data_IF_448415521615
#
_entry.id   IF_448415521615
#
_cell.length_a   1.000
_cell.length_b   1.000
_cell.length_c   1.000
_cell.angle_alpha   90.00
_cell.angle_beta   90.00
_cell.angle_gamma   90.00
#
_symmetry.space_group_name_H-M   'P 1'
#
loop_
_entity.id
_entity.type
_entity.pdbx_description
1 polymer ?
#
# COMPACT_ATOMS: atom_id res chain seq x y z
N UNK A 1 -13.63 -3.77 -1.71
CA UNK A 1 -13.12 -5.04 -1.64
C UNK A 1 -12.47 -4.81 -0.31
N UNK A 2 -12.82 -4.36 0.76
CA UNK A 2 -13.19 -4.24 2.65
C UNK A 2 -13.65 -6.40 2.77
N UNK A 3 -13.99 -6.24 1.92
CA UNK A 3 -14.59 -8.24 2.28
C UNK A 3 -13.49 -8.74 2.45
N UNK A 4 -12.35 -8.29 1.91
CA UNK A 4 -11.40 -9.42 1.80
C UNK A 4 -10.00 -8.32 2.91
N UNK A 5 -10.09 -8.50 4.21
CA UNK A 5 -9.55 -7.71 4.92
C UNK A 5 -7.81 -7.81 4.92
N UNK A 6 -7.30 -8.70 4.31
CA UNK A 6 -5.94 -9.01 4.15
C UNK A 6 -4.81 -7.60 3.27
N UNK A 7 -5.62 -6.93 2.20
CA UNK A 7 -5.55 -5.64 1.90
C UNK A 7 -4.97 -4.58 2.70
N UNK A 8 -6.14 -4.62 3.53
CA UNK A 8 -5.25 -3.21 4.58
C UNK A 8 -4.84 -3.67 5.76
N UNK A 9 -4.94 -4.85 6.35
CA UNK A 9 -3.82 -5.48 7.11
C UNK A 9 -2.41 -5.76 6.90
N UNK A 10 -2.43 -5.57 5.41
CA UNK A 10 -0.76 -5.73 5.18
C UNK A 10 0.04 -4.12 4.78
N UNK A 11 -1.23 -3.50 4.75
CA UNK A 11 -0.81 -2.01 5.16
C UNK A 11 -0.85 -1.13 6.79
N UNK A 12 -1.68 -1.76 7.93
CA UNK A 12 -1.37 -1.47 8.85
C UNK A 12 -0.37 -2.57 9.77
N UNK A 13 -0.05 -3.62 9.39
CA UNK A 13 0.93 -4.25 9.72
C UNK A 13 2.36 -3.48 10.47
N UNK A 14 2.71 -3.01 8.75
CA UNK A 14 3.68 -2.09 9.11
C UNK A 14 3.81 -1.25 10.12
N UNK A 15 2.89 -0.19 9.92
CA UNK A 15 2.64 1.03 10.72
C UNK A 15 2.85 0.38 12.53
N UNK A 16 2.19 -0.54 12.50
CA UNK A 16 2.01 -1.45 13.87
C UNK A 16 3.12 -1.99 14.89
N UNK A 17 4.56 -2.13 13.45
CA UNK A 17 5.88 -2.55 13.82
C UNK A 17 6.35 -1.12 14.59
N UNK A 18 6.42 0.05 13.66
CA UNK A 18 6.88 0.93 13.94
C UNK A 18 6.50 0.96 15.04
N UNK A 19 5.30 1.56 15.16
CA UNK A 19 4.55 2.04 16.87
C UNK A 19 5.46 0.73 17.83
N UNK A 20 5.08 -0.38 17.69
CA UNK A 20 5.72 -1.22 18.68
C UNK A 20 7.44 -1.03 18.75
N UNK A 21 7.84 -0.61 17.84
CA UNK A 21 9.78 -0.33 18.03
C UNK A 21 9.47 0.79 18.97
N UNK A 22 8.78 2.33 18.65
CA UNK A 22 8.63 3.35 19.81
C UNK A 22 8.11 3.18 20.70
N UNK A 23 6.95 2.44 20.85
CA UNK A 23 6.59 2.07 22.38
C UNK A 23 8.19 0.97 23.48
N UNK A 24 8.65 0.68 22.24
CA UNK A 24 9.73 0.10 23.56
C UNK A 24 10.97 0.93 24.10
N UNK A 25 11.15 2.31 23.63
CA UNK A 25 11.25 3.49 23.81
C UNK A 25 10.63 4.38 24.45
N UNK A 26 9.97 4.48 24.68
CA UNK A 26 9.03 5.76 24.79
C UNK A 26 8.00 5.29 26.14
N UNK A 27 7.63 3.67 26.25
CA UNK A 27 7.01 3.37 27.05
C UNK A 27 5.52 3.52 27.78
N UNK A 28 5.02 4.45 26.92
CA UNK A 28 3.82 5.02 26.51
C UNK A 28 2.72 4.09 25.80
N UNK A 29 1.75 3.61 26.98
CA UNK A 29 0.71 2.52 26.31
C UNK A 29 -0.20 3.39 25.61
N UNK A 30 -0.96 4.19 26.12
CA UNK A 30 -1.97 4.79 26.01
C UNK A 30 -1.92 5.65 24.48
N UNK A 31 -0.38 6.72 24.37
CA UNK A 31 -0.10 6.60 23.12
C UNK A 31 0.10 5.74 21.89
N UNK A 32 0.72 4.45 22.59
CA UNK A 32 0.72 3.96 21.37
C UNK A 32 -1.00 3.16 21.32
N UNK A 33 -1.78 2.90 21.98
CA UNK A 33 -3.07 2.31 21.75
C UNK A 33 -3.95 3.36 20.87
N UNK A 34 -3.65 4.40 21.23
CA UNK A 34 -4.35 6.14 20.35
C UNK A 34 -3.60 5.63 18.63
N UNK A 35 -2.70 6.01 18.62
CA UNK A 35 -1.96 5.88 17.30
C UNK A 35 -2.20 4.71 16.53
N UNK A 36 -2.13 3.23 17.16
CA UNK A 36 -2.63 2.25 16.69
C UNK A 36 -3.94 2.49 15.86
N UNK A 37 -5.26 2.62 16.39
CA UNK A 37 -6.25 3.12 16.23
C UNK A 37 -6.13 4.37 14.91
N UNK A 38 -5.83 4.77 15.14
CA UNK A 38 -5.75 6.03 13.92
C UNK A 38 -4.65 5.39 12.88
N UNK A 39 -3.62 5.05 13.02
CA UNK A 39 -2.97 4.10 11.81
C UNK A 39 -4.20 2.75 10.96
N UNK A 40 -4.92 2.13 11.84
CA UNK A 40 -6.24 1.10 11.41
C UNK A 40 -6.82 1.64 10.75
N UNK A 41 -7.66 2.68 10.82
CA UNK A 41 -8.21 3.83 10.29
C UNK A 41 -7.63 4.18 8.93
N UNK A 42 -6.41 4.69 9.35
CA UNK A 42 -6.05 5.31 7.93
C UNK A 42 -5.60 4.23 6.89
N UNK A 43 -4.88 3.09 7.43
CA UNK A 43 -5.12 1.95 6.60
C UNK A 43 -5.68 1.90 5.62
N UNK A 44 -7.57 1.56 6.43
CA UNK A 44 -8.82 0.88 5.61
C UNK A 44 -8.57 1.85 4.49
N UNK A 45 -9.27 3.63 4.98
CA UNK A 45 -9.22 4.41 4.28
C UNK A 45 -8.30 4.27 2.60
N UNK A 46 -7.20 4.59 3.01
CA UNK A 46 -6.25 4.99 2.55
C UNK A 46 -5.67 3.51 1.36
N UNK A 47 -6.08 2.20 1.62
CA UNK A 47 -6.02 1.23 0.94
C UNK A 47 -7.18 0.98 -0.01
N UNK A 48 -8.40 1.32 0.33
CA UNK A 48 -10.04 1.22 -0.25
C UNK A 48 -9.42 2.83 -1.27
N UNK A 49 -8.99 3.48 -0.81
CA UNK A 49 -8.68 4.77 -2.09
C UNK A 49 -7.36 4.18 -3.49
N UNK A 50 -6.73 3.63 -2.58
CA UNK A 50 -5.24 2.52 -3.61
C UNK A 50 -5.98 1.95 -4.76
N UNK A 51 -7.21 0.93 -3.78
CA UNK A 51 -7.50 0.26 -4.70
C UNK A 51 -8.56 0.83 -5.80
N UNK A 52 -9.47 1.84 -5.70
CA UNK A 52 -10.09 2.57 -6.85
C UNK A 52 -9.02 2.87 -8.02
N UNK A 53 -7.84 3.98 -7.54
CA UNK A 53 -6.74 4.14 -7.99
C UNK A 53 -6.44 3.19 -9.16
N UNK A 54 -6.33 2.31 -8.91
CA UNK A 54 -5.88 1.07 -9.18
C UNK A 54 -6.52 0.62 -10.42
N UNK A 55 -7.65 0.63 -9.97
CA UNK A 55 -9.13 -0.31 -11.19
C UNK A 55 -9.20 0.98 -11.62
N UNK A 56 -9.30 2.15 -11.49
CA UNK A 56 -9.37 3.19 -12.84
C UNK A 56 -8.13 3.13 -13.94
N UNK A 57 -6.67 3.04 -13.46
CA UNK A 57 -5.77 2.71 -13.83
C UNK A 57 -5.74 1.81 -15.23
N UNK A 58 -6.31 0.62 -14.14
CA UNK A 58 -6.11 -0.09 -14.93
C UNK A 58 -7.57 -1.43 -15.83
N UNK A 59 -8.57 -0.34 -16.01
CA UNK A 59 -9.26 -0.47 -16.57
C UNK A 59 -9.78 -1.30 -17.73
N UNK A 60 -8.84 -0.74 -18.69
CA UNK A 60 -8.52 -1.43 -19.86
C UNK A 60 -8.20 -2.72 -20.03
N UNK A 61 -7.19 -2.80 -19.00
CA UNK A 61 -6.05 -4.43 -18.81
C UNK A 61 -7.54 -5.37 -18.07
N UNK A 62 -8.37 -4.92 -17.28
CA UNK A 62 -9.22 -5.37 -16.32
C UNK A 62 -10.41 -6.11 -17.05
N UNK A 63 -10.81 -5.64 -17.98
CA UNK A 63 -11.92 -5.54 -19.05
C UNK A 63 -11.43 -7.21 -20.20
N UNK A 64 -10.16 -7.45 -19.71
CA UNK A 64 -9.30 -8.75 -20.99
C UNK A 64 -9.58 -9.35 -19.98
N UNK A 65 -8.73 -9.70 -18.65
CA UNK A 65 -8.61 -10.36 -17.92
C UNK A 65 -10.46 -11.22 -17.47
N UNK A 66 -9.99 -12.62 -17.37
CA UNK A 66 -11.28 -13.18 -16.88
C UNK A 66 -11.75 -13.12 -15.40
N UNK A 67 -10.38 -13.06 -14.42
CA UNK A 67 -10.67 -12.82 -12.84
C UNK A 67 -11.09 -11.37 -12.98
N UNK A 68 -10.68 -10.56 -13.89
CA UNK A 68 -10.85 -9.37 -13.28
C UNK A 68 -11.40 -8.08 -14.18
N UNK A 69 -12.64 -8.57 -15.11
CA UNK A 69 -13.66 -8.32 -15.68
C UNK A 69 -14.66 -8.03 -15.29
N UNK A 70 -14.86 -8.16 -13.89
CA UNK A 70 -16.25 -8.41 -13.05
C UNK A 70 -15.70 -7.28 -12.68
N UNK A 71 -14.60 -6.71 -12.11
CA UNK A 71 -14.89 -5.36 -11.27
C UNK A 71 -15.68 -4.30 -11.79
N UNK A 72 -15.98 -3.13 -10.12
CA UNK A 72 -16.95 -2.71 -10.54
C UNK A 72 -17.10 -1.36 -11.76
N UNK A 73 -15.22 -0.77 -12.21
CA UNK A 73 -15.05 -0.06 -12.87
C UNK A 73 -15.09 -0.53 -14.29
N UNK A 74 -14.24 -1.65 -14.24
CA UNK A 74 -14.27 -2.70 -15.64
C UNK A 74 -15.45 -3.28 -15.86
N UNK A 75 -16.30 -3.36 -15.70
CA UNK A 75 -17.79 -4.09 -15.82
C UNK A 75 -18.44 -2.73 -16.14
N UNK A 76 -17.98 -1.68 -15.80
CA UNK A 76 -19.16 -0.54 -16.00
C UNK A 76 -20.12 0.05 -15.05
N UNK A 77 -20.60 -1.17 -14.07
CA UNK A 77 -21.42 -0.68 -12.60
C UNK A 77 -21.04 0.84 -12.13
N UNK A 78 -19.68 1.12 -12.07
CA UNK A 78 -19.45 2.13 -11.34
C UNK A 78 -18.94 3.18 -12.53
N UNK A 79 -19.08 4.35 -12.53
CA UNK A 79 -18.47 5.30 -13.64
C UNK A 79 -17.16 6.06 -12.86
N UNK A 80 -15.87 6.62 -13.92
CA UNK A 80 -15.41 7.29 -13.35
C UNK A 80 -15.60 8.22 -12.55
N UNK A 81 -16.36 9.25 -13.05
CA UNK A 81 -16.85 10.13 -12.29
C UNK A 81 -16.87 9.41 -11.29
N UNK A 82 -17.58 9.00 -10.58
CA UNK A 82 -18.16 8.52 -9.14
C UNK A 82 -16.96 7.88 -8.34
N UNK A 83 -16.11 7.02 -8.73
CA UNK A 83 -14.59 6.21 -9.13
C UNK A 83 -13.79 7.88 -7.71
N UNK A 84 -13.98 8.70 -8.95
CA UNK A 84 -13.14 9.88 -8.54
C UNK A 84 -13.64 10.63 -7.23
N UNK A 85 -14.95 10.83 -7.11
CA UNK A 85 -15.82 11.32 -5.60
C UNK A 85 -15.04 10.66 -4.54
N UNK A 86 -15.56 8.63 -5.01
CA UNK A 86 -15.14 8.29 -3.54
C UNK A 86 -13.69 8.50 -2.86
N UNK A 87 -12.69 8.50 -3.90
CA UNK A 87 -11.41 8.95 -3.80
C UNK A 87 -10.82 10.14 -3.06
N UNK A 88 -11.74 10.96 -3.64
CA UNK A 88 -11.71 12.96 -2.73
C UNK A 88 -12.08 11.83 -1.08
N UNK A 89 -13.39 11.80 -0.88
CA UNK A 89 -14.11 11.58 0.08
C UNK A 89 -12.65 10.57 1.21
N UNK A 90 -12.38 9.37 0.70
CA UNK A 90 -11.60 8.64 1.42
C UNK A 90 -10.29 9.33 1.82
N UNK A 91 -9.49 10.21 0.65
CA UNK A 91 -8.16 10.97 1.15
C UNK A 91 -9.01 12.07 2.06
N UNK A 92 -9.82 12.89 1.88
CA UNK A 92 -10.03 13.75 3.02
C UNK A 92 -10.02 12.80 4.37
N UNK A 93 -11.09 12.19 4.58
CA UNK A 93 -11.18 11.19 5.82
C UNK A 93 -9.85 11.27 6.41
N UNK A 94 -9.19 10.63 5.52
CA UNK A 94 -7.90 9.60 5.74
C UNK A 94 -6.70 11.06 5.90
N UNK A 95 -6.52 12.53 5.46
CA UNK A 95 -6.08 13.64 6.41
C UNK A 95 -6.72 14.07 7.19
N UNK A 96 -8.15 13.92 7.39
CA UNK A 96 -8.32 14.26 8.78
C UNK A 96 -7.45 13.79 10.10
N UNK A 97 -7.78 12.62 9.79
CA UNK A 97 -6.76 11.13 10.47
C UNK A 97 -5.14 11.81 10.95
N UNK A 98 -4.43 12.31 9.37
CA UNK A 98 -3.18 12.56 9.25
C UNK A 98 -2.69 13.85 10.45
N UNK A 99 -3.96 14.87 9.99
CA UNK A 99 -3.76 16.04 10.89
C UNK A 99 -3.96 15.89 12.48
N UNK A 100 -4.01 14.51 12.92
CA UNK A 100 -3.77 14.60 14.29
C UNK A 100 -2.33 13.76 14.82
N UNK A 101 -1.54 13.69 13.84
CA UNK A 101 0.11 13.74 13.92
C UNK A 101 0.63 14.71 14.33
N UNK A 102 1.66 14.65 14.67
CA UNK A 102 2.98 15.89 14.37
C UNK A 102 3.19 16.26 13.42
N UNK A 103 4.15 17.48 13.14
CA UNK A 103 4.09 17.71 11.52
C UNK A 103 5.16 17.11 10.85
N UNK A 104 6.56 16.17 11.69
CA UNK A 104 7.29 15.23 10.58
C UNK A 104 6.17 14.52 9.79
N UNK A 105 5.24 13.43 10.91
CA UNK A 105 4.80 12.61 10.27
C UNK A 105 3.86 13.01 9.20
N UNK A 106 2.95 14.48 9.31
CA UNK A 106 2.45 14.95 8.28
C UNK A 106 2.92 15.15 6.89
N UNK A 107 4.25 15.70 7.42
CA UNK A 107 5.44 15.47 5.97
C UNK A 107 5.31 14.40 5.28
N UNK A 108 5.50 12.75 5.93
CA UNK A 108 6.15 11.73 5.63
C UNK A 108 4.33 11.31 5.07
N UNK A 109 3.55 11.35 5.61
CA UNK A 109 2.30 11.31 5.19
C UNK A 109 1.63 11.75 3.86
N UNK A 110 2.31 13.44 3.07
CA UNK A 110 2.08 14.22 2.44
C UNK A 110 3.07 13.02 1.23
N UNK A 111 3.67 12.86 1.73
CA UNK A 111 5.13 12.25 0.73
C UNK A 111 4.95 10.99 0.14
N UNK A 112 4.17 10.68 1.05
CA UNK A 112 3.90 9.04 0.77
C UNK A 112 2.48 8.65 -0.40
N UNK A 113 1.95 9.75 -0.88
CA UNK A 113 0.98 9.98 -1.90
C UNK A 113 2.01 9.73 -3.06
N UNK A 114 2.97 10.66 -3.33
CA UNK A 114 3.99 9.98 -4.04
C UNK A 114 4.72 7.95 -4.45
N UNK A 115 4.26 7.47 -3.61
CA UNK A 115 4.66 6.07 -4.08
C UNK A 115 3.13 5.77 -4.49
N UNK A 116 2.23 5.63 -3.60
CA UNK A 116 0.87 5.45 -3.93
C UNK A 116 0.30 5.49 -5.62
N UNK A 117 0.51 7.10 -5.73
CA UNK A 117 0.05 7.06 -7.40
C UNK A 117 1.24 6.34 -8.36
N UNK A 118 2.48 6.33 -8.08
CA UNK A 118 3.60 5.72 -8.93
C UNK A 118 3.80 4.13 -9.22
N UNK A 119 3.17 3.87 -7.98
CA UNK A 119 2.73 1.98 -7.91
C UNK A 119 2.36 1.55 -8.73
N UNK A 120 1.21 2.29 -9.15
CA UNK A 120 0.38 1.30 -10.23
C UNK A 120 0.69 1.22 -11.54
N UNK A 121 1.80 2.29 -11.70
CA UNK A 121 2.60 2.36 -13.50
C UNK A 121 3.46 1.74 -13.48
N UNK A 122 4.29 1.06 -12.55
CA UNK A 122 5.61 0.54 -12.30
C UNK A 122 5.51 -1.01 -13.25
N UNK A 123 4.03 -1.60 -13.24
CA UNK A 123 4.24 -2.95 -14.05
C UNK A 123 4.31 -2.56 -15.33
N UNK A 124 4.01 -1.46 -15.83
CA UNK A 124 4.65 -1.35 -17.77
C UNK A 124 5.96 -0.90 -17.91
N UNK A 125 6.33 -0.29 -16.76
CA UNK A 125 7.91 0.31 -16.82
C UNK A 125 8.95 -0.80 -16.49
N UNK A 126 8.94 -1.02 -15.43
CA UNK A 126 9.94 -2.22 -15.07
C UNK A 126 9.77 -3.54 -14.05
N UNK A 127 10.20 -4.58 -14.76
CA UNK A 127 10.37 -5.83 -13.86
C UNK A 127 10.20 -6.20 -12.16
N UNK A 128 10.17 -4.41 -11.66
CA UNK A 128 10.26 -4.60 -10.44
C UNK A 128 9.11 -4.18 -9.43
N UNK A 129 7.89 -4.21 -10.29
CA UNK A 129 6.48 -3.34 -9.30
C UNK A 129 6.53 -3.72 -8.13
N UNK A 130 7.18 -4.46 -7.39
CA UNK A 130 6.41 -5.94 -6.26
C UNK A 130 7.69 -4.85 -5.49
N UNK A 131 8.48 -4.30 -5.43
CA UNK A 131 9.81 -3.61 -5.10
C UNK A 131 8.94 -1.93 -4.59
N UNK A 132 8.69 -1.65 -5.35
CA UNK A 132 7.58 -0.19 -5.51
C UNK A 132 6.44 -0.69 -4.71
N UNK A 133 5.54 -1.77 -5.00
CA UNK A 133 4.87 -2.12 -3.67
C UNK A 133 5.55 -2.03 -1.97
N UNK A 134 6.53 -2.59 -1.96
CA UNK A 134 7.37 -2.97 -0.96
C UNK A 134 7.79 -1.47 -0.31
N UNK A 135 8.13 -0.29 -0.83
CA UNK A 135 8.16 1.40 -0.38
C UNK A 135 6.79 1.44 0.45
N UNK A 136 5.88 1.43 -0.99
CA UNK A 136 4.41 1.99 -0.66
C UNK A 136 3.71 1.27 0.66
N UNK A 137 3.71 -0.07 0.61
CA UNK A 137 3.17 -0.24 2.00
C UNK A 137 4.08 -0.15 3.18
N UNK A 138 5.19 -0.56 3.13
CA UNK A 138 6.08 -0.29 4.70
C UNK A 138 6.70 1.03 4.86
N UNK A 139 6.20 2.06 4.22
CA UNK A 139 6.71 3.56 4.60
C UNK A 139 5.96 3.62 5.78
N UNK A 140 4.62 3.02 6.19
CA UNK A 140 3.47 2.97 7.70
C UNK A 140 4.69 2.68 8.60
N UNK A 141 5.66 1.83 8.56
CA UNK A 141 6.78 1.75 9.54
C UNK A 141 7.55 3.34 10.02
N UNK A 142 8.34 4.04 9.06
CA UNK A 142 8.50 5.31 9.08
C UNK A 142 8.11 6.05 9.64
N UNK A 143 6.57 6.22 9.13
CA UNK A 143 5.04 7.43 9.84
C UNK A 143 5.31 6.89 11.41
N UNK A 144 4.80 5.80 11.69
CA UNK A 144 4.47 5.04 12.85
C UNK A 144 5.71 5.48 14.03
N UNK A 145 7.02 5.17 13.45
CA UNK A 145 8.03 5.98 14.46
C UNK A 145 8.26 7.12 14.81
N UNK A 146 7.93 8.08 13.22
CA UNK A 146 8.44 9.43 13.65
C UNK A 146 6.49 10.43 14.70
N UNK A 147 5.31 9.67 14.68
CA UNK A 147 4.29 9.59 15.49
C UNK A 147 4.62 10.25 16.84
N UNK A 148 5.54 8.82 17.27
CA UNK A 148 5.19 9.56 19.13
C UNK A 148 6.83 9.58 19.17
N UNK A 149 8.11 9.77 18.26
CA UNK A 149 9.46 10.05 18.54
C UNK A 149 9.55 11.16 18.36
N UNK A 150 8.77 12.04 17.30
CA UNK A 150 9.06 12.97 16.14
C UNK A 150 10.73 13.40 16.15
N UNK A 151 11.21 12.39 15.10
CA UNK A 151 12.27 12.20 14.69
C UNK A 151 12.62 10.82 13.51
N UNK A 152 13.27 11.35 13.00
CA UNK A 152 13.66 9.99 11.39
C UNK A 152 14.85 9.67 12.74
N UNK A 153 14.91 7.79 12.52
CA UNK A 153 16.38 7.33 13.17
C UNK A 153 16.40 6.04 11.99
N UNK A 154 17.63 5.80 12.81
CA UNK A 154 18.41 4.43 11.64
C UNK A 154 17.75 2.99 11.84
N UNK A 155 17.11 3.22 13.13
CA UNK A 155 16.03 1.93 13.58
C UNK A 155 15.16 1.38 12.85
N UNK A 156 13.94 2.45 12.28
CA UNK A 156 12.74 2.10 11.64
C UNK A 156 13.36 2.13 10.22
N UNK A 157 14.54 3.05 9.70
CA UNK A 157 14.66 2.57 8.20
C UNK A 157 15.52 1.31 8.52
N UNK A 158 16.28 0.47 8.97
CA UNK A 158 16.71 -0.87 8.99
C UNK A 158 15.60 -1.87 9.05
N UNK A 159 13.80 -1.64 9.98
CA UNK A 159 13.26 -2.34 9.94
C UNK A 159 12.41 -2.03 8.58
N UNK A 160 12.68 -1.36 8.00
CA UNK A 160 11.48 -0.46 6.24
C UNK A 160 12.21 -1.33 5.44
N UNK A 161 13.87 -1.16 5.05
CA UNK A 161 14.42 -2.27 4.44
C UNK A 161 14.47 -3.47 4.68
N UNK A 162 14.31 -3.82 5.75
CA UNK A 162 13.94 -5.65 6.15
C UNK A 162 12.22 -6.11 5.17
N UNK A 163 11.23 -5.38 5.92
CA UNK A 163 9.59 -5.32 5.37
C UNK A 163 9.72 -4.80 3.80
N UNK A 164 10.78 -4.71 3.16
CA UNK A 164 10.70 -3.93 1.60
C UNK A 164 11.18 -5.08 0.92
N UNK A 165 12.28 -6.14 1.14
CA UNK A 165 12.33 -7.20 0.82
C UNK A 165 11.34 -8.46 1.58
N UNK A 166 10.97 -8.66 2.99
CA UNK A 166 9.84 -9.56 3.19
C UNK A 166 8.58 -9.18 2.09
N UNK A 167 8.30 -7.87 1.86
CA UNK A 167 7.58 -7.41 0.77
C UNK A 167 7.52 -7.99 -0.55
N UNK A 168 8.65 -7.82 -1.23
CA UNK A 168 9.31 -8.53 -2.38
C UNK A 168 9.12 -9.95 -2.62
N UNK A 169 9.24 -10.43 -1.44
CA UNK A 169 9.51 -11.83 -1.51
C UNK A 169 7.99 -12.80 -1.79
N UNK A 170 7.46 -12.42 -0.73
CA UNK A 170 5.75 -12.44 -0.75
C UNK A 170 4.99 -12.60 -1.99
N UNK A 171 5.11 -11.32 -2.38
CA UNK A 171 4.45 -10.90 -3.36
C UNK A 171 5.07 -11.27 -4.81
N UNK A 172 6.37 -11.22 -4.56
CA UNK A 172 6.47 -12.35 -6.01
C UNK A 172 6.21 -13.73 -6.01
N UNK A 173 6.00 -14.65 -4.83
CA UNK A 173 5.47 -16.23 -4.72
C UNK A 173 4.21 -15.97 -5.70
N UNK A 174 3.64 -14.76 -4.27
CA UNK A 174 1.83 -14.41 -4.98
C UNK A 174 2.04 -14.61 -6.20
N UNK A 175 2.57 -13.58 -7.21
CA UNK A 175 2.60 -13.30 -8.59
C UNK A 175 2.84 -14.47 -9.55
N UNK A 176 3.19 -16.03 -8.91
CA UNK A 176 3.67 -16.73 -9.84
C UNK A 176 2.44 -17.10 -10.13
N UNK A 177 0.92 -17.15 -9.85
CA UNK A 177 -0.55 -17.33 -10.42
C UNK A 177 -0.91 -16.52 -11.42
N UNK A 178 -0.25 -15.54 -11.44
CA UNK A 178 -0.54 -14.50 -12.89
C UNK A 178 0.53 -14.73 -13.94
N UNK A 179 1.00 -15.33 -14.00
CA UNK A 179 2.30 -15.31 -14.72
C UNK A 179 1.89 -15.51 -15.92
N UNK A 180 0.71 -16.49 -16.35
CA UNK A 180 0.55 -16.56 -17.75
C UNK A 180 -0.14 -15.93 -18.44
N UNK A 181 -1.70 -15.40 -17.48
CA UNK A 181 -2.23 -13.83 -18.09
C UNK A 181 -1.65 -12.55 -18.03
N UNK A 182 -0.58 -11.93 -17.13
CA UNK A 182 0.35 -11.33 -17.74
C UNK A 182 1.56 -11.42 -18.58
N UNK A 183 2.19 -12.36 -19.18
CA UNK A 183 2.36 -12.44 -20.50
C UNK A 183 1.59 -12.35 -21.48
N UNK A 184 0.33 -12.82 -21.75
CA UNK A 184 -0.42 -12.41 -22.89
C UNK A 184 -0.73 -10.98 -22.59
N UNK A 185 -0.85 -10.10 -21.82
CA UNK A 185 -1.05 -8.57 -21.41
C UNK A 185 0.22 -7.63 -21.75
N UNK A 186 1.11 -8.27 -21.53
CA UNK A 186 2.51 -7.57 -21.87
C UNK A 186 3.06 -6.55 -20.45
N UNK A 187 1.93 -7.24 -19.36
CA UNK A 187 2.71 -6.40 -18.03
C UNK A 187 4.09 -6.89 -17.34
N UNK A 188 4.81 -6.61 -16.57
CA UNK A 188 5.51 -7.05 -16.27
C UNK A 188 5.68 -7.66 -14.18
N UNK A 189 6.46 -8.48 -14.39
CA UNK A 189 6.64 -8.22 -12.70
C UNK A 189 7.93 -9.19 -12.50
N UNK A 190 8.17 -9.37 -11.17
CA UNK A 190 9.57 -10.56 -10.84
C UNK A 190 8.89 -11.93 -10.60
N UNK A 191 8.00 -12.32 -10.73
CA UNK A 191 7.90 -13.79 -11.08
C UNK A 191 8.08 -13.84 -12.40
N UNK A 192 7.40 -12.92 -13.53
CA UNK A 192 8.05 -13.50 -15.04
C UNK A 192 9.35 -13.43 -14.65
N UNK A 193 9.86 -12.27 -14.53
CA UNK A 193 11.78 -12.01 -14.07
C UNK A 193 12.29 -13.54 -13.88
N UNK A 194 11.60 -14.03 -12.67
CA UNK A 194 12.61 -15.08 -11.86
C UNK A 194 11.80 -16.64 -12.61
N UNK A 195 10.77 -16.29 -13.39
CA UNK A 195 10.09 -17.57 -13.91
C UNK A 195 11.01 -18.68 -14.41
N UNK A 196 12.15 -18.71 -13.96
CA UNK A 196 13.20 -19.82 -15.18
C UNK A 196 14.08 -20.25 -13.65
N UNK A 197 13.64 -19.53 -12.96
CA UNK A 197 14.71 -20.23 -11.60
C UNK A 197 13.77 -20.56 -10.27
N UNK A 198 12.31 -20.88 -10.68
CA UNK A 198 11.33 -20.86 -9.54
C UNK A 198 11.04 -22.62 -9.84
N UNK A 199 11.76 -23.03 -10.98
CA UNK A 199 11.66 -24.91 -10.50
C UNK A 199 12.58 -25.41 -9.49
#
# INVERSE_FOLDING_TARGET
RLNKPIGFLLLFWPCSWGLSLALYFNGDLDTFLYYLFLFFCGSVLMRSAGCIINDLVDEKIDKKVFRTKNRPIASGLLSKKLAWIYILILCSLAFLILIQFNLLTICLGIFSVIFIFSYPFMKRYTYWPQLFLGFTFNWGIVMAWTSVMNEISYLPILLYIGAIFWTLGYDTIYGIQDISDDEVIGVKSTAIKFKNNLN
#
